data_IF_113635937065
#
_entry.id   IF_113635937065
#
_cell.length_a   1.000
_cell.length_b   1.000
_cell.length_c   1.000
_cell.angle_alpha   90.00
_cell.angle_beta   90.00
_cell.angle_gamma   90.00
#
_symmetry.space_group_name_H-M   'P 1'
#
loop_
_entity.id
_entity.type
_entity.pdbx_description
1 polymer ?
#
# COMPACT_ATOMS: atom_id res chain seq x y z
N UNK A 1 9.79 -0.93 -22.96
CA UNK A 1 9.42 0.18 -21.88
C UNK A 1 9.35 -0.46 -21.06
N UNK A 2 9.98 0.18 -19.87
CA UNK A 2 10.08 0.17 -18.37
C UNK A 2 9.95 0.36 -17.58
N UNK A 3 9.43 1.44 -17.43
CA UNK A 3 7.99 2.31 -16.77
C UNK A 3 7.08 2.49 -17.25
N UNK A 4 5.87 3.04 -16.92
CA UNK A 4 4.30 3.84 -17.22
C UNK A 4 4.13 4.58 -16.41
N UNK A 5 3.05 5.42 -16.33
CA UNK A 5 2.12 5.93 -15.49
C UNK A 5 0.72 6.12 -15.80
N UNK A 6 -0.05 5.39 -15.03
CA UNK A 6 -1.32 5.57 -15.26
C UNK A 6 -2.46 5.96 -14.44
N UNK A 7 -3.18 5.79 -15.02
CA UNK A 7 -4.55 6.39 -14.12
C UNK A 7 -5.31 5.34 -13.19
N UNK A 8 -5.20 4.48 -12.58
CA UNK A 8 -5.91 3.33 -12.32
C UNK A 8 -6.42 3.82 -10.69
N UNK A 9 -7.59 3.73 -10.71
CA UNK A 9 -8.46 4.38 -9.62
C UNK A 9 -8.86 2.80 -8.46
N UNK A 10 -8.14 2.88 -7.23
CA UNK A 10 -8.16 1.23 -6.67
C UNK A 10 -9.28 1.85 -5.39
N UNK A 11 -10.17 0.87 -4.48
CA UNK A 11 -11.00 0.97 -3.92
C UNK A 11 -9.97 0.77 -2.88
N UNK A 12 -8.56 1.04 -2.79
CA UNK A 12 -7.67 0.63 -1.73
C UNK A 12 -7.26 -0.54 -0.76
N UNK A 13 -7.69 -1.59 -1.75
CA UNK A 13 -6.90 -2.78 -1.78
C UNK A 13 -5.91 -2.90 -2.54
N UNK A 14 -4.49 -3.77 -2.07
CA UNK A 14 -3.92 -4.76 -2.95
C UNK A 14 -4.20 -5.64 -4.00
N UNK A 15 -3.56 -5.60 -4.74
CA UNK A 15 -3.57 -6.93 -5.73
C UNK A 15 -5.15 -6.79 -6.12
N UNK A 16 -5.83 -5.94 -6.83
CA UNK A 16 -6.73 -5.77 -7.52
C UNK A 16 -8.38 -6.87 -6.43
N UNK A 17 -7.80 -7.18 -5.54
CA UNK A 17 -8.65 -7.74 -4.52
C UNK A 17 -10.08 -6.33 -4.33
N UNK A 18 -11.44 -7.17 -4.21
CA UNK A 18 -12.75 -6.33 -3.99
C UNK A 18 -12.91 -6.82 -2.94
N UNK A 19 -13.60 -5.71 -1.87
CA UNK A 19 -14.54 -6.51 -0.84
C UNK A 19 -16.21 -6.15 -1.34
N UNK A 20 -17.00 -6.95 -1.25
CA UNK A 20 -18.31 -6.76 -1.18
C UNK A 20 -18.79 -5.60 -1.03
N UNK A 21 -19.68 -4.76 -1.79
CA UNK A 21 -20.94 -3.61 -1.70
C UNK A 21 -21.76 -3.64 -0.75
N UNK A 22 -22.67 -3.07 0.29
CA UNK A 22 -22.15 -1.48 0.11
C UNK A 22 -20.86 -1.19 0.87
N UNK A 23 -20.36 -2.08 2.05
CA UNK A 23 -20.06 -1.52 3.15
C UNK A 23 -18.34 -1.78 3.19
N UNK A 24 -17.60 -2.51 2.18
CA UNK A 24 -16.49 -3.35 1.83
C UNK A 24 -15.05 -2.04 2.34
N UNK A 25 -15.96 -0.86 1.09
CA UNK A 25 -15.07 0.21 1.21
C UNK A 25 -14.75 0.78 2.52
N UNK A 26 -16.19 0.91 3.33
CA UNK A 26 -15.95 2.41 4.39
C UNK A 26 -15.34 0.87 5.22
N UNK A 27 -15.03 -0.11 5.63
CA UNK A 27 -15.16 -0.85 6.75
C UNK A 27 -13.43 -0.57 6.36
N UNK A 28 -12.82 -0.99 5.24
CA UNK A 28 -11.92 -0.62 5.32
C UNK A 28 -10.94 0.63 5.50
N UNK A 29 -11.75 1.70 5.23
CA UNK A 29 -11.19 3.29 5.35
C UNK A 29 -11.09 2.87 6.33
N UNK A 30 -12.27 2.57 7.27
CA UNK A 30 -12.50 2.93 8.93
C UNK A 30 -11.29 2.14 9.63
N UNK A 31 -11.17 0.86 9.13
CA UNK A 31 -9.98 0.04 9.98
C UNK A 31 -8.57 0.61 9.84
N UNK A 32 -8.46 1.14 8.54
CA UNK A 32 -7.18 2.11 8.18
C UNK A 32 -7.24 2.93 8.79
N UNK A 33 -8.03 4.19 9.19
CA UNK A 33 -7.99 5.09 10.32
C UNK A 33 -7.07 4.66 11.77
N UNK A 34 -8.22 4.08 12.31
CA UNK A 34 -7.41 3.13 13.60
C UNK A 34 -6.50 2.59 13.46
N UNK A 35 -5.62 1.68 12.88
CA UNK A 35 -4.30 1.23 12.62
C UNK A 35 -3.74 2.49 12.63
N UNK A 36 -3.66 3.26 11.61
CA UNK A 36 -2.91 4.97 11.80
C UNK A 36 -3.27 5.85 12.91
N UNK A 37 -4.28 5.82 13.86
CA UNK A 37 -4.44 5.89 15.29
C UNK A 37 -3.72 5.41 16.39
N UNK A 38 -3.75 4.37 15.86
CA UNK A 38 -2.97 3.20 16.97
C UNK A 38 -1.32 3.34 16.72
N UNK A 39 -1.37 3.77 15.91
CA UNK A 39 0.41 3.69 15.30
C UNK A 39 1.24 5.58 15.83
N UNK A 40 -0.16 6.24 15.38
CA UNK A 40 0.66 7.79 15.98
C UNK A 40 0.64 8.00 17.48
N UNK A 41 0.04 7.23 18.36
CA UNK A 41 -0.22 6.68 19.51
C UNK A 41 1.00 5.91 19.62
N UNK A 42 1.37 4.56 19.33
CA UNK A 42 2.60 4.57 19.65
C UNK A 42 3.78 5.02 19.03
N UNK A 43 4.05 5.66 18.17
CA UNK A 43 5.47 6.06 17.87
C UNK A 43 5.03 7.30 18.86
N UNK A 44 4.25 8.31 19.24
CA UNK A 44 4.19 9.22 20.35
C UNK A 44 4.73 8.60 21.94
N UNK A 45 4.41 7.25 22.07
CA UNK A 45 5.11 6.94 23.36
C UNK A 45 6.49 6.98 22.75
N UNK A 46 6.70 5.93 22.24
CA UNK A 46 8.39 5.96 21.67
C UNK A 46 9.22 7.18 22.00
N UNK A 47 8.77 8.23 21.31
CA UNK A 47 9.40 9.65 21.35
C UNK A 47 9.72 10.06 22.70
N UNK A 48 8.40 9.94 23.52
CA UNK A 48 8.38 10.07 24.90
C UNK A 48 9.56 9.17 26.16
N UNK A 49 10.14 7.80 25.63
CA UNK A 49 11.09 6.90 26.60
C UNK A 49 12.39 7.34 26.11
N UNK A 50 12.48 8.09 24.73
CA UNK A 50 14.03 8.60 24.74
C UNK A 50 15.12 7.52 24.06
N UNK A 51 14.99 6.54 24.31
CA UNK A 51 15.41 5.27 23.93
C UNK A 51 15.94 4.00 22.44
N UNK A 52 14.87 5.18 21.34
CA UNK A 52 14.88 4.72 19.92
C UNK A 52 16.10 5.43 18.82
N UNK A 53 16.45 4.60 18.15
CA UNK A 53 17.13 5.68 17.21
C UNK A 53 16.13 6.91 16.18
N UNK A 54 16.53 7.91 15.70
CA UNK A 54 15.93 8.66 14.86
C UNK A 54 15.70 8.47 13.58
N UNK A 55 16.22 6.82 12.93
CA UNK A 55 16.21 6.52 11.71
C UNK A 55 14.79 5.16 11.80
N UNK A 56 14.95 5.49 13.10
CA UNK A 56 13.34 4.03 13.22
C UNK A 56 11.73 4.81 13.18
N UNK A 57 12.05 6.35 13.73
CA UNK A 57 11.10 7.18 13.94
C UNK A 57 10.63 7.45 12.30
N UNK A 58 11.73 8.51 11.28
CA UNK A 58 11.82 8.29 10.29
C UNK A 58 11.04 7.07 9.47
N UNK A 59 11.27 5.51 9.67
CA UNK A 59 10.75 4.43 9.20
C UNK A 59 8.80 4.47 9.45
N UNK A 60 8.45 5.08 10.78
CA UNK A 60 7.54 5.09 11.08
C UNK A 60 6.05 6.35 10.42
N UNK A 61 7.31 7.21 10.42
CA UNK A 61 6.45 8.62 9.40
C UNK A 61 6.32 8.03 8.15
N UNK A 62 7.54 7.64 7.76
CA UNK A 62 6.86 7.22 6.08
C UNK A 62 6.01 6.21 6.28
N UNK A 63 5.28 5.65 7.16
CA UNK A 63 4.26 4.34 7.25
C UNK A 63 3.09 5.62 7.71
N UNK A 64 2.82 5.57 8.10
CA UNK A 64 2.24 6.53 9.38
C UNK A 64 1.74 7.47 7.88
N UNK A 65 2.73 8.45 7.34
CA UNK A 65 2.52 9.37 6.25
C UNK A 65 1.96 8.80 4.96
N UNK A 66 2.31 7.63 4.52
CA UNK A 66 2.01 7.30 3.26
C UNK A 66 0.72 6.12 3.41
N UNK A 67 -0.08 5.86 5.08
CA UNK A 67 -1.37 5.53 5.00
C UNK A 67 -2.40 6.58 5.28
N UNK A 68 -1.96 7.85 5.79
CA UNK A 68 -2.51 9.35 5.53
C UNK A 68 -2.81 9.72 4.63
N UNK A 69 -1.97 9.72 3.60
CA UNK A 69 -2.25 10.11 2.36
C UNK A 69 -3.19 9.41 1.65
N UNK A 70 -3.08 8.08 1.62
CA UNK A 70 -4.27 7.31 1.35
C UNK A 70 -5.76 6.87 1.53
N UNK A 71 -5.73 7.16 3.12
CA UNK A 71 -7.21 7.92 3.87
C UNK A 71 -7.52 8.74 3.35
N UNK A 72 -6.77 10.08 2.79
CA UNK A 72 -7.28 11.27 2.77
C UNK A 72 -7.90 11.23 1.14
N UNK A 73 -7.24 10.63 0.41
CA UNK A 73 -7.79 10.16 -1.14
C UNK A 73 -8.64 9.34 -0.99
N UNK A 74 -9.29 8.35 -0.05
CA UNK A 74 -10.33 7.66 -0.12
C UNK A 74 -11.51 8.59 0.79
N UNK A 75 -11.28 9.11 1.52
CA UNK A 75 -12.24 10.07 2.51
C UNK A 75 -12.97 11.00 1.98
N UNK A 76 -12.00 11.96 1.08
CA UNK A 76 -12.20 13.16 1.02
C UNK A 76 -12.50 13.36 -0.87
N UNK A 77 -11.81 12.50 -1.55
CA UNK A 77 -11.61 13.05 -2.87
C UNK A 77 -12.75 11.93 -3.65
N UNK A 78 -13.88 11.46 -3.06
CA UNK A 78 -15.24 10.94 -4.11
C UNK A 78 -16.69 11.18 -3.89
N UNK A 79 -16.96 10.92 -4.83
CA UNK A 79 -18.61 11.51 -4.64
C UNK A 79 -19.10 11.62 -3.70
N UNK A 80 -18.94 10.50 -2.50
CA UNK A 80 -19.27 10.90 -0.82
C UNK A 80 -18.34 10.71 0.02
N UNK A 81 -18.73 11.23 1.00
CA UNK A 81 -17.56 10.86 2.17
C UNK A 81 -17.29 9.53 2.73
N UNK A 82 -15.94 9.26 2.45
CA UNK A 82 -15.81 7.54 2.57
C UNK A 82 -15.86 6.24 1.69
N UNK A 83 -16.21 7.51 0.03
CA UNK A 83 -16.13 6.57 -1.15
C UNK A 83 -14.82 6.89 -1.98
N UNK A 84 -14.16 7.83 -1.43
CA UNK A 84 -13.14 7.88 -2.54
C UNK A 84 -12.57 6.76 -3.10
N UNK A 85 -11.07 6.89 -4.23
CA UNK A 85 -10.63 6.17 -4.46
C UNK A 85 -9.40 6.48 -4.49
N UNK A 86 -8.44 5.30 -3.96
CA UNK A 86 -6.88 5.79 -4.02
C UNK A 86 -6.68 5.65 -5.38
N UNK A 87 -5.72 6.47 -6.30
CA UNK A 87 -4.77 6.39 -7.58
C UNK A 87 -3.73 6.20 -7.49
N UNK A 88 -3.86 4.93 -8.45
CA UNK A 88 -2.56 4.20 -8.44
C UNK A 88 -1.84 4.63 -10.06
N UNK A 89 -0.93 4.95 -9.77
CA UNK A 89 0.27 5.47 -11.11
C UNK A 89 1.64 4.56 -11.55
N UNK A 90 2.22 4.03 -10.63
CA UNK A 90 3.57 3.69 -10.84
C UNK A 90 3.15 2.27 -11.45
N UNK A 91 4.19 1.74 -12.34
CA UNK A 91 4.22 0.48 -13.19
C UNK A 91 5.13 0.45 -13.48
N UNK A 92 6.03 -0.88 -13.19
CA UNK A 92 7.53 -1.08 -13.37
C UNK A 92 7.35 -2.94 -13.80
N UNK A 93 6.79 -2.79 -15.03
CA UNK A 93 7.17 -4.23 -15.74
C UNK A 93 8.14 -4.61 -16.06
N UNK A 94 8.88 -5.69 -15.36
CA UNK A 94 10.22 -5.62 -15.94
C UNK A 94 10.48 -6.90 -16.63
N UNK A 95 9.23 -7.88 -17.13
CA UNK A 95 9.28 -8.65 -18.22
C UNK A 95 8.22 -9.30 -18.88
N UNK A 96 7.67 -9.61 -19.66
CA UNK A 96 6.75 -10.27 -20.52
C UNK A 96 7.20 -11.61 -21.00
N UNK A 97 6.73 -12.89 -20.82
CA UNK A 97 6.64 -13.80 -21.31
C UNK A 97 5.78 -14.71 -21.74
N UNK A 98 5.51 -15.61 -22.96
CA UNK A 98 4.83 -16.16 -23.20
C UNK A 98 4.74 -17.43 -22.68
N UNK A 99 3.51 -18.19 -22.00
CA UNK A 99 3.64 -18.63 -21.11
C UNK A 99 3.24 -20.43 -22.19
N UNK A 100 3.95 -21.44 -21.73
CA UNK A 100 3.96 -22.75 -22.39
C UNK A 100 2.24 -23.12 -22.43
N UNK A 101 2.10 -23.83 -23.37
CA UNK A 101 0.38 -24.34 -23.78
C UNK A 101 0.37 -25.47 -22.29
N UNK A 102 0.91 -26.33 -21.80
CA UNK A 102 0.62 -26.74 -20.61
C UNK A 102 0.46 -26.00 -19.16
N UNK A 103 1.10 -25.12 -18.98
CA UNK A 103 0.64 -24.27 -18.12
C UNK A 103 -0.45 -22.83 -18.18
N UNK A 104 -1.07 -22.61 -19.52
CA UNK A 104 -2.34 -21.51 -19.87
C UNK A 104 -3.63 -22.21 -18.72
N UNK A 105 -3.70 -22.76 -18.12
CA UNK A 105 -4.66 -22.85 -17.34
C UNK A 105 -4.60 -22.35 -15.96
N UNK A 106 -3.51 -21.98 -15.69
CA UNK A 106 -3.13 -20.95 -15.02
C UNK A 106 -4.04 -19.39 -14.58
N UNK A 107 -3.54 -18.66 -15.71
CA UNK A 107 -4.06 -17.37 -15.90
C UNK A 107 -5.10 -16.54 -17.19
N UNK A 108 -5.88 -17.72 -16.63
CA UNK A 108 -7.49 -17.52 -16.99
C UNK A 108 -7.90 -16.58 -17.74
N UNK A 109 -7.29 -16.17 -18.78
CA UNK A 109 -7.55 -15.57 -19.93
C UNK A 109 -6.40 -15.09 -21.45
N UNK A 110 -5.11 -14.83 -20.43
CA UNK A 110 -3.97 -14.23 -21.35
C UNK A 110 -2.58 -15.37 -21.17
N UNK A 111 -2.36 -15.56 -22.22
CA UNK A 111 -0.99 -16.30 -22.43
C UNK A 111 0.39 -15.49 -22.34
N UNK A 112 0.17 -14.17 -21.91
CA UNK A 112 1.33 -13.17 -21.42
C UNK A 112 1.28 -13.35 -19.60
N UNK A 113 2.24 -13.60 -19.47
CA UNK A 113 2.67 -13.41 -17.96
C UNK A 113 3.25 -12.46 -17.70
N UNK A 114 2.83 -11.21 -17.01
CA UNK A 114 4.00 -9.98 -16.49
C UNK A 114 4.62 -10.42 -15.62
N UNK A 115 6.18 -9.96 -15.12
CA UNK A 115 6.30 -10.16 -13.83
C UNK A 115 6.51 -8.97 -12.96
N UNK A 116 5.87 -8.34 -11.99
CA UNK A 116 5.73 -7.38 -11.56
C UNK A 116 4.35 -6.19 -12.41
N UNK A 117 3.52 -6.66 -12.76
CA UNK A 117 2.39 -6.19 -13.35
C UNK A 117 1.36 -5.21 -11.89
N UNK A 118 1.88 -5.34 -10.85
CA UNK A 118 0.75 -4.13 -10.49
C UNK A 118 1.34 -3.06 -10.07
N UNK A 119 0.40 -2.14 -10.23
CA UNK A 119 0.44 -0.39 -9.83
C UNK A 119 0.16 0.10 -8.49
N UNK A 120 1.15 0.87 -8.57
CA UNK A 120 0.71 1.23 -7.00
C UNK A 120 1.16 3.06 -7.41
N UNK A 121 0.65 3.60 -5.81
CA UNK A 121 1.51 5.12 -5.65
C UNK A 121 2.46 5.35 -4.93
N UNK A 122 2.69 6.89 -4.54
CA UNK A 122 3.50 7.17 -3.23
C UNK A 122 3.81 7.00 -1.99
N UNK A 123 2.82 7.00 -1.73
CA UNK A 123 2.22 6.81 -0.87
C UNK A 123 2.71 4.97 0.06
N UNK A 124 1.81 3.60 -0.84
CA UNK A 124 2.08 2.57 -1.18
C UNK A 124 4.00 2.56 -1.19
N UNK A 125 4.70 3.16 -1.37
CA UNK A 125 6.13 3.61 -1.53
C UNK A 125 6.53 3.51 -0.61
N UNK A 126 6.10 4.70 0.27
CA UNK A 126 6.40 4.86 1.45
C UNK A 126 6.46 3.79 2.76
N UNK A 127 5.06 3.35 2.61
CA UNK A 127 4.70 2.04 3.33
C UNK A 127 5.73 1.18 3.45
N UNK A 128 5.66 0.53 2.21
CA UNK A 128 6.82 -0.45 1.63
C UNK A 128 8.24 -0.52 2.38
N UNK A 129 9.07 1.09 2.19
CA UNK A 129 9.97 1.18 2.19
C UNK A 129 10.37 1.35 3.68
N UNK A 130 9.15 2.16 4.61
CA UNK A 130 9.24 2.20 5.80
C UNK A 130 9.61 0.90 6.60
N UNK A 131 8.58 -0.27 6.27
CA UNK A 131 8.16 -1.61 6.74
C UNK A 131 9.57 -2.13 6.98
N UNK A 132 10.15 -2.36 5.24
CA UNK A 132 11.36 -3.17 4.86
C UNK A 132 12.44 -2.50 6.27
N UNK A 133 12.28 -1.59 5.60
CA UNK A 133 13.64 -0.49 6.78
C UNK A 133 13.87 -1.12 8.15
N UNK A 134 12.55 -1.43 8.85
CA UNK A 134 12.37 -2.10 9.96
C UNK A 134 12.76 -2.82 10.01
N UNK A 135 12.30 -3.94 9.40
CA UNK A 135 12.92 -5.22 9.52
C UNK A 135 14.03 -5.64 9.17
N UNK A 136 14.89 -4.94 8.54
CA UNK A 136 16.29 -5.25 8.14
C UNK A 136 17.02 -4.44 8.83
N UNK A 137 16.70 -3.32 9.55
CA UNK A 137 18.00 -2.29 10.19
C UNK A 137 17.26 -2.45 11.52
N UNK A 138 16.01 -2.43 11.90
CA UNK A 138 15.35 -2.35 13.53
C UNK A 138 14.70 -3.61 14.00
N UNK A 139 14.47 -4.41 13.65
CA UNK A 139 14.31 -5.75 14.02
C UNK A 139 14.88 -6.08 15.83
N UNK A 140 15.89 -5.70 16.20
CA UNK A 140 16.63 -6.02 16.85
C UNK A 140 15.98 -5.23 18.49
N UNK A 141 15.35 -4.05 18.07
CA UNK A 141 14.57 -3.06 19.08
C UNK A 141 13.65 -3.64 19.09
N UNK A 142 12.93 -4.56 18.80
CA UNK A 142 11.55 -4.98 19.20
C UNK A 142 11.03 -6.80 19.88
N UNK A 143 12.26 -7.04 19.98
CA UNK A 143 13.03 -8.43 21.00
C UNK A 143 12.45 -8.34 22.39
#
# INVERSE_FOLDING_TARGET
DWFRIFYIENNGMAFGMELPDPYGKLILTLFRIIVVGWGVFYVHKLIKQNSFPSGLLICFGLIIGGALGNIIDSTFYGDHLFHGKVVDMLSFPFFTVDLPNWLSFLEGSDRMFTFFAPVFNIADSGIFVGIVSILLFYRRHFK
#
